data_IF_756326741135
#
_entry.id   IF_756326741135
#
_cell.length_a   1.000
_cell.length_b   1.000
_cell.length_c   1.000
_cell.angle_alpha   90.00
_cell.angle_beta   90.00
_cell.angle_gamma   90.00
#
_symmetry.space_group_name_H-M   'P 1'
#
loop_
_entity.id
_entity.type
_entity.pdbx_description
1 polymer ?
#
# COMPACT_ATOMS: atom_id res chain seq x y z
N UNK A 1 -28.76 18.40 -10.23
CA UNK A 1 -27.61 18.87 -10.43
C UNK A 1 -26.99 18.85 -9.43
N UNK A 2 -26.32 18.70 -8.10
CA UNK A 2 -25.93 19.37 -6.86
C UNK A 2 -25.26 20.15 -6.95
N UNK A 3 -25.67 21.58 -6.27
CA UNK A 3 -24.54 22.87 -6.20
C UNK A 3 -24.03 22.83 -5.17
N UNK A 4 -22.71 22.81 -5.42
CA UNK A 4 -21.65 22.95 -4.27
C UNK A 4 -22.35 24.79 -3.33
N UNK A 5 -21.57 24.58 -2.24
CA UNK A 5 -21.32 25.54 -1.43
C UNK A 5 -20.31 26.32 -2.11
N UNK A 6 -20.97 27.97 -1.78
CA UNK A 6 -19.94 28.66 -2.64
C UNK A 6 -18.64 28.61 -2.20
N UNK A 7 -18.35 28.33 -0.74
CA UNK A 7 -16.89 28.15 -0.38
C UNK A 7 -16.15 27.16 -0.55
N UNK A 8 -17.26 26.09 -0.67
CA UNK A 8 -16.48 24.89 -1.13
C UNK A 8 -15.64 25.07 -2.78
N UNK A 9 -16.24 25.30 -3.33
CA UNK A 9 -16.07 25.49 -5.09
C UNK A 9 -15.03 26.35 -4.94
N UNK A 10 -15.15 27.24 -3.99
CA UNK A 10 -13.72 28.21 -4.15
C UNK A 10 -12.84 27.96 -3.76
N UNK A 11 -12.84 27.13 -2.66
CA UNK A 11 -11.94 26.70 -2.12
C UNK A 11 -11.20 25.46 -3.37
N UNK A 12 -12.54 24.85 -3.74
CA UNK A 12 -11.60 23.60 -4.79
C UNK A 12 -10.89 24.15 -6.17
N UNK A 13 -11.90 25.24 -6.61
CA UNK A 13 -11.05 26.02 -7.81
C UNK A 13 -9.34 26.84 -7.37
N UNK A 14 -9.31 27.18 -6.10
CA UNK A 14 -8.15 27.27 -5.57
C UNK A 14 -6.90 26.26 -5.70
N UNK A 15 -7.46 25.58 -5.29
CA UNK A 15 -6.24 24.31 -5.05
C UNK A 15 -6.39 24.01 -6.34
N UNK A 16 -7.03 23.65 -7.15
CA UNK A 16 -6.69 23.09 -8.99
C UNK A 16 -5.96 24.46 -9.49
N UNK A 17 -5.89 25.32 -9.35
CA UNK A 17 -5.32 26.27 -9.90
C UNK A 17 -3.45 26.53 -9.49
N UNK A 18 -3.89 26.49 -7.70
CA UNK A 18 -2.44 26.55 -7.10
C UNK A 18 -1.80 24.71 -7.68
N UNK A 19 -2.47 24.49 -7.70
CA UNK A 19 -1.66 22.54 -7.96
C UNK A 19 -1.70 22.49 -9.34
N UNK A 20 -1.85 23.19 -10.87
CA UNK A 20 -2.38 22.90 -11.80
C UNK A 20 -0.81 21.94 -12.60
N UNK A 21 0.22 22.47 -12.10
CA UNK A 21 1.94 22.24 -12.86
C UNK A 21 2.27 21.00 -11.92
N UNK A 22 2.18 21.17 -10.70
CA UNK A 22 2.37 19.53 -9.77
C UNK A 22 1.85 18.69 -9.77
N UNK A 23 0.11 18.41 -10.46
CA UNK A 23 -0.84 17.86 -10.42
C UNK A 23 -0.16 17.25 -11.69
N UNK A 24 -0.10 17.82 -13.54
CA UNK A 24 0.25 17.35 -14.38
C UNK A 24 1.58 16.85 -14.42
N UNK A 25 2.74 17.24 -13.30
CA UNK A 25 3.63 16.51 -13.42
C UNK A 25 3.33 15.16 -12.56
N UNK A 26 2.56 14.95 -11.60
CA UNK A 26 2.27 13.84 -11.45
C UNK A 26 2.09 12.56 -12.31
N UNK A 27 0.75 13.41 -12.58
CA UNK A 27 0.11 12.50 -13.89
C UNK A 27 0.82 11.76 -15.22
N UNK A 28 1.97 12.92 -15.14
CA UNK A 28 2.45 12.61 -16.64
C UNK A 28 3.73 11.38 -16.03
N UNK A 29 4.19 11.62 -14.23
CA UNK A 29 5.43 10.09 -14.29
C UNK A 29 4.18 8.90 -14.12
N UNK A 30 2.89 8.98 -13.27
CA UNK A 30 1.90 8.00 -13.48
C UNK A 30 1.92 7.13 -15.14
N UNK A 31 1.70 8.34 -16.16
CA UNK A 31 1.54 7.65 -17.15
C UNK A 31 2.99 6.78 -18.27
N UNK A 32 3.76 7.58 -17.35
CA UNK A 32 5.35 7.05 -18.06
C UNK A 32 5.35 5.86 -16.94
N UNK A 33 4.98 5.85 -15.82
CA UNK A 33 5.77 4.74 -14.84
C UNK A 33 4.49 3.32 -15.46
N UNK A 34 3.03 3.72 -16.45
CA UNK A 34 2.42 2.47 -16.75
C UNK A 34 3.28 2.19 -18.23
N UNK A 35 3.59 2.67 -18.62
CA UNK A 35 3.88 2.54 -19.74
C UNK A 35 5.39 2.08 -19.83
N UNK A 36 5.99 1.65 -18.60
CA UNK A 36 7.72 1.17 -18.43
C UNK A 36 7.19 -0.19 -18.56
N UNK A 37 8.11 -0.97 -19.28
CA UNK A 37 8.53 -2.19 -19.35
C UNK A 37 8.71 -2.93 -17.53
N UNK A 38 9.28 -1.94 -16.36
CA UNK A 38 9.57 -2.47 -15.44
C UNK A 38 8.69 -2.76 -14.48
N UNK A 39 7.24 -1.92 -14.91
CA UNK A 39 5.85 -2.05 -14.18
C UNK A 39 5.37 -2.76 -14.31
N UNK A 40 5.70 -3.72 -15.67
CA UNK A 40 4.67 -5.03 -16.17
C UNK A 40 5.87 -6.53 -15.11
N UNK A 41 5.06 -7.19 -14.63
CA UNK A 41 5.31 -8.04 -13.89
C UNK A 41 5.70 -9.36 -15.00
N UNK A 42 4.69 -9.42 -15.89
CA UNK A 42 5.58 -10.56 -16.94
C UNK A 42 6.49 -10.09 -17.36
N UNK A 43 7.85 -9.10 -17.68
CA UNK A 43 8.33 -8.67 -17.98
C UNK A 43 9.56 -9.19 -17.03
N UNK A 44 9.29 -9.41 -15.83
CA UNK A 44 10.34 -9.82 -14.80
C UNK A 44 10.75 -11.43 -15.53
N UNK A 45 12.32 -11.48 -15.44
CA UNK A 45 12.74 -12.76 -15.56
C UNK A 45 12.81 -13.33 -14.44
N UNK A 46 12.56 -14.98 -15.03
CA UNK A 46 12.50 -16.45 -14.55
C UNK A 46 12.61 -16.05 -13.44
N UNK A 47 14.25 -16.07 -13.29
CA UNK A 47 14.81 -16.02 -11.67
C UNK A 47 14.93 -15.13 -10.76
N UNK A 48 13.94 -14.24 -11.21
CA UNK A 48 13.74 -13.23 -10.23
C UNK A 48 12.14 -13.32 -9.76
N UNK A 49 11.38 -14.10 -10.60
CA UNK A 49 9.98 -14.05 -10.64
C UNK A 49 9.85 -15.49 -9.46
N UNK A 50 11.17 -16.24 -9.77
CA UNK A 50 10.99 -17.54 -8.47
C UNK A 50 11.09 -17.73 -7.31
N UNK A 51 12.45 -16.15 -7.28
CA UNK A 51 12.21 -15.60 -5.40
C UNK A 51 11.15 -15.07 -5.09
N UNK A 52 10.22 -14.37 -5.98
CA UNK A 52 8.77 -13.97 -5.37
C UNK A 52 8.07 -14.91 -5.44
N UNK A 53 8.20 -16.13 -6.21
CA UNK A 53 7.23 -17.31 -5.78
C UNK A 53 7.76 -17.97 -5.00
N UNK A 54 8.32 -18.55 -4.20
CA UNK A 54 8.94 -19.29 -3.69
C UNK A 54 8.15 -19.21 -2.09
N UNK A 55 8.04 -18.27 -1.10
CA UNK A 55 7.46 -18.18 -0.67
C UNK A 55 6.02 -18.27 -0.61
N UNK A 56 5.36 -18.53 -1.80
CA UNK A 56 3.50 -18.22 -2.15
C UNK A 56 3.30 -19.67 -1.92
N UNK A 57 3.46 -20.71 -1.08
CA UNK A 57 3.25 -22.26 -1.33
C UNK A 57 1.91 -22.68 -1.68
N UNK A 58 0.64 -22.03 -1.40
CA UNK A 58 -0.17 -21.99 -2.29
C UNK A 58 -0.90 -21.68 -3.50
N UNK A 59 0.22 -20.20 -3.58
CA UNK A 59 -0.40 -19.91 -5.22
C UNK A 59 1.07 -19.49 -5.77
N UNK A 60 2.02 -20.75 -6.02
CA UNK A 60 3.40 -20.61 -6.28
C UNK A 60 3.18 -20.90 -7.88
N UNK A 61 2.58 -21.73 -8.10
CA UNK A 61 2.48 -21.87 -10.15
C UNK A 61 1.56 -20.93 -10.63
N UNK A 62 0.56 -20.50 -10.14
CA UNK A 62 -0.10 -19.34 -10.13
C UNK A 62 0.56 -17.83 -10.60
N UNK A 63 1.24 -17.76 -9.49
CA UNK A 63 2.26 -16.75 -9.73
C UNK A 63 3.76 -17.19 -10.75
N UNK A 64 4.30 -18.32 -11.01
CA UNK A 64 5.11 -18.80 -11.65
C UNK A 64 3.74 -17.98 -13.50
N UNK A 65 2.77 -18.71 -13.66
CA UNK A 65 2.44 -18.71 -14.90
C UNK A 65 2.26 -16.65 -15.17
N UNK A 66 2.03 -16.26 -14.86
CA UNK A 66 1.77 -14.46 -14.63
C UNK A 66 0.40 -14.29 -15.01
N UNK A 67 -0.36 -15.20 -14.97
CA UNK A 67 -2.26 -15.44 -15.72
C UNK A 67 -2.81 -14.44 -14.82
N UNK A 68 -2.90 -14.56 -13.35
CA UNK A 68 -3.80 -14.29 -12.05
C UNK A 68 -3.30 -13.12 -11.54
N UNK A 69 -3.82 -11.70 -11.45
CA UNK A 69 -3.77 -10.75 -10.51
C UNK A 69 -3.01 -10.84 -9.62
N UNK A 70 -1.66 -10.44 -8.96
CA UNK A 70 -0.88 -10.40 -8.08
C UNK A 70 -0.92 -9.15 -7.08
N UNK A 71 -1.90 -9.37 -5.59
CA UNK A 71 -1.97 -8.38 -4.98
C UNK A 71 -0.82 -8.10 -3.61
N UNK A 72 0.08 -7.75 -3.06
CA UNK A 72 0.98 -7.23 -1.93
C UNK A 72 0.08 -6.84 -0.88
N UNK A 73 -0.15 -7.28 0.31
CA UNK A 73 -0.72 -7.45 1.50
C UNK A 73 0.45 -6.02 2.21
N UNK A 74 0.04 -4.70 2.63
CA UNK A 74 0.88 -4.37 3.47
C UNK A 74 0.26 -4.39 4.86
N UNK A 75 0.91 -4.86 6.08
CA UNK A 75 0.24 -4.81 6.92
C UNK A 75 0.87 -4.09 8.27
N UNK A 76 0.13 -3.28 9.34
CA UNK A 76 0.52 -2.77 10.64
C UNK A 76 0.55 -3.35 11.58
N UNK A 77 0.90 -4.91 11.40
CA UNK A 77 0.54 -5.67 12.50
C UNK A 77 1.21 -5.32 14.09
N UNK A 78 0.49 -5.49 15.39
CA UNK A 78 1.48 -5.66 16.24
C UNK A 78 0.52 -6.28 16.97
N UNK A 79 0.65 -6.96 18.49
CA UNK A 79 -0.02 -7.97 19.09
C UNK A 79 -0.17 -6.61 20.58
N UNK A 80 0.25 -5.94 20.71
CA UNK A 80 0.50 -4.51 21.50
C UNK A 80 -0.96 -3.81 22.05
N UNK A 81 -1.67 -3.67 20.61
CA UNK A 81 -2.49 -2.69 20.58
C UNK A 81 -4.14 -3.60 19.72
N UNK A 82 -5.32 -3.85 20.76
CA UNK A 82 -6.55 -4.00 20.09
C UNK A 82 -6.56 -3.91 18.63
N UNK A 83 -6.36 -2.69 18.14
CA UNK A 83 -6.61 -2.04 17.04
C UNK A 83 -5.50 -2.80 15.91
N UNK A 84 -4.72 -3.06 16.30
CA UNK A 84 -4.02 -3.61 15.24
C UNK A 84 -3.44 -5.44 15.24
N UNK A 85 -3.86 -5.78 16.63
CA UNK A 85 -3.80 -7.53 16.70
C UNK A 85 -4.72 -8.04 15.75
N UNK A 86 -5.97 -7.40 15.21
CA UNK A 86 -6.77 -8.17 13.99
C UNK A 86 -5.94 -8.56 12.60
N UNK A 87 -4.87 -7.92 12.68
CA UNK A 87 -4.32 -8.29 11.79
C UNK A 87 -3.03 -9.14 11.81
N UNK A 88 -3.05 -9.76 12.41
CA UNK A 88 -2.59 -11.08 12.69
C UNK A 88 -3.33 -12.12 11.78
N UNK A 89 -4.72 -11.94 12.40
CA UNK A 89 -5.47 -13.00 11.26
C UNK A 89 -6.35 -12.59 9.65
N UNK A 90 -6.15 -11.35 9.66
CA UNK A 90 -6.24 -10.54 8.53
C UNK A 90 -6.43 -11.16 7.17
N UNK A 91 -4.59 -10.86 7.16
CA UNK A 91 -3.64 -11.84 5.94
C UNK A 91 -4.33 -13.10 5.06
N UNK A 92 -4.65 -13.83 6.39
CA UNK A 92 -5.29 -14.93 5.47
C UNK A 92 -6.53 -15.24 5.05
N UNK A 93 -7.64 -14.20 6.10
CA UNK A 93 -8.72 -14.10 5.30
C UNK A 93 -8.68 -13.32 4.20
N UNK A 94 -8.04 -12.40 3.76
CA UNK A 94 -7.75 -11.48 2.83
C UNK A 94 -6.93 -12.64 1.53
N UNK A 95 -6.04 -13.22 1.80
CA UNK A 95 -5.83 -14.41 0.43
C UNK A 95 -6.71 -15.15 0.12
N UNK A 96 -7.50 -15.71 1.08
CA UNK A 96 -8.88 -16.79 0.53
C UNK A 96 -9.47 -15.80 -0.33
N UNK A 97 -10.17 -14.82 0.17
CA UNK A 97 -11.08 -13.77 -0.45
C UNK A 97 -10.95 -13.58 -1.84
N UNK A 98 -9.11 -12.93 -2.34
CA UNK A 98 -8.66 -12.83 -3.37
C UNK A 98 -8.62 -13.78 -4.33
N UNK A 99 -8.37 -15.40 -3.78
CA UNK A 99 -8.21 -16.35 -4.53
C UNK A 99 -9.92 -17.11 -5.01
N UNK A 100 -10.84 -16.58 -4.30
CA UNK A 100 -11.81 -16.72 -4.53
C UNK A 100 -12.42 -15.89 -5.84
N UNK A 101 -11.73 -14.91 -5.82
CA UNK A 101 -12.07 -13.83 -6.83
C UNK A 101 -11.15 -13.86 -8.09
N UNK A 102 -10.10 -15.07 -7.61
CA UNK A 102 -9.32 -15.28 -8.92
C UNK A 102 -8.18 -14.55 -9.10
N UNK A 103 -7.55 -14.09 -8.13
CA UNK A 103 -5.67 -13.58 -8.15
C UNK A 103 -5.52 -13.89 -6.94
N UNK A 104 -4.01 -13.71 -6.79
CA UNK A 104 -3.20 -14.53 -5.84
C UNK A 104 -2.24 -13.43 -5.04
N UNK A 105 -1.79 -13.91 -3.65
CA UNK A 105 -1.68 -12.59 -2.94
C UNK A 105 -0.84 -13.49 -1.80
N UNK A 106 0.24 -12.01 -1.84
CA UNK A 106 1.74 -12.09 -0.30
C UNK A 106 1.28 -10.71 0.33
N UNK A 107 2.24 -11.03 2.31
CA UNK A 107 2.58 -10.20 2.37
C UNK A 107 3.60 -9.12 1.95
N UNK A 108 3.40 -8.29 1.08
CA UNK A 108 4.65 -7.82 0.86
C UNK A 108 5.63 -7.36 1.99
N UNK A 109 5.09 -6.56 3.00
CA UNK A 109 6.08 -6.06 3.83
C UNK A 109 5.39 -5.69 5.25
N UNK A 110 5.70 -5.98 6.26
CA UNK A 110 5.61 -5.14 7.96
C UNK A 110 5.80 -3.75 7.96
N UNK A 111 4.91 -2.71 7.98
CA UNK A 111 4.76 -1.41 8.56
C UNK A 111 5.55 -1.48 10.17
N UNK A 112 6.48 -0.31 10.70
CA UNK A 112 5.81 -0.55 12.03
C UNK A 112 4.50 0.43 12.21
N UNK A 113 4.38 0.24 13.63
CA UNK A 113 3.02 0.61 14.02
C UNK A 113 2.87 1.03 15.33
N UNK A 114 2.46 2.51 15.74
CA UNK A 114 2.42 3.00 17.06
C UNK A 114 1.13 3.56 17.35
N UNK A 115 1.50 3.46 18.38
CA UNK A 115 -0.25 4.17 19.52
C UNK A 115 -0.11 5.50 20.30
N UNK A 116 -0.61 6.63 19.13
CA UNK A 116 -0.47 8.13 19.49
C UNK A 116 -0.84 8.19 21.10
N UNK A 117 -2.07 7.56 21.21
CA UNK A 117 -2.76 7.35 22.81
C UNK A 117 -2.12 6.83 23.59
N UNK A 118 -1.31 5.83 23.42
CA UNK A 118 0.07 5.19 24.58
C UNK A 118 1.04 6.22 24.89
N UNK A 119 1.44 6.72 23.67
CA UNK A 119 2.70 7.11 23.35
C UNK A 119 2.44 8.83 24.03
N UNK A 120 1.14 9.65 24.27
CA UNK A 120 0.90 10.92 24.34
C UNK A 120 1.29 10.91 25.86
N UNK A 121 1.98 12.76 25.86
CA UNK A 121 2.81 13.08 27.07
C UNK A 121 4.04 12.28 27.42
N UNK A 122 4.22 11.07 26.85
CA UNK A 122 5.80 10.67 26.89
C UNK A 122 6.56 10.81 25.57
N UNK A 123 8.23 10.40 26.29
CA UNK A 123 9.38 10.87 25.25
C UNK A 123 8.48 10.09 23.70
N UNK A 124 8.09 8.96 23.79
CA UNK A 124 7.88 8.39 22.90
C UNK A 124 7.05 8.95 21.59
N UNK A 125 6.40 9.76 22.28
CA UNK A 125 5.12 11.14 21.40
C UNK A 125 6.39 11.84 20.28
N UNK A 126 7.75 11.98 20.54
CA UNK A 126 8.62 12.84 19.44
C UNK A 126 9.06 11.82 18.60
N UNK A 127 8.70 10.76 18.29
CA UNK A 127 8.44 10.02 17.14
C UNK A 127 6.96 9.91 16.15
N UNK A 128 6.41 10.41 17.07
CA UNK A 128 4.39 10.36 16.35
C UNK A 128 4.92 10.65 14.80
N UNK A 129 4.85 11.78 14.45
CA UNK A 129 4.81 12.44 13.22
C UNK A 129 5.87 11.97 12.51
N UNK A 130 7.10 11.51 12.86
CA UNK A 130 8.41 10.76 12.02
C UNK A 130 7.78 9.47 11.53
N UNK A 131 7.29 8.95 12.33
CA UNK A 131 6.86 7.42 12.26
C UNK A 131 5.81 7.58 10.73
N UNK A 132 5.06 8.21 10.59
CA UNK A 132 4.68 8.45 9.08
C UNK A 132 5.50 7.98 7.66
N UNK A 133 6.37 8.83 8.16
CA UNK A 133 7.42 8.83 6.88
C UNK A 133 8.44 7.98 6.81
N UNK A 134 8.23 6.94 8.05
CA UNK A 134 9.19 5.72 7.97
C UNK A 134 8.11 4.23 7.35
N UNK A 135 6.77 4.61 7.71
CA UNK A 135 5.72 3.93 7.09
C UNK A 135 5.48 4.05 5.64
N UNK A 136 5.28 5.15 4.84
CA UNK A 136 5.62 5.37 3.82
C UNK A 136 6.86 4.95 2.68
N UNK A 137 8.35 4.96 3.67
CA UNK A 137 9.06 4.26 3.03
C UNK A 137 9.14 2.91 2.82
N UNK A 138 9.17 2.38 4.15
CA UNK A 138 8.73 1.08 4.47
C UNK A 138 7.76 0.04 3.35
N UNK A 139 6.62 1.16 3.22
CA UNK A 139 5.72 0.56 2.04
C UNK A 139 5.79 0.59 0.85
N UNK A 140 7.18 1.78 0.45
CA UNK A 140 7.63 2.26 -0.98
C UNK A 140 8.35 0.86 -0.84
N UNK A 141 9.43 0.31 0.14
CA UNK A 141 10.44 -0.66 -0.41
C UNK A 141 9.71 -2.49 -0.44
N UNK A 142 8.57 -2.73 0.34
CA UNK A 142 7.36 -3.42 0.41
C UNK A 142 7.10 -3.67 -0.96
N UNK A 143 6.88 -2.68 -1.92
CA UNK A 143 6.31 -2.80 -2.94
C UNK A 143 7.33 -2.41 -3.97
N UNK A 144 8.43 -2.27 -4.09
CA UNK A 144 9.27 -2.44 -5.08
C UNK A 144 10.05 -3.05 -5.65
N UNK A 145 9.51 -4.57 -5.40
CA UNK A 145 9.75 -5.62 -5.94
C UNK A 145 8.96 -5.77 -7.02
N UNK A 146 8.30 -4.62 -7.96
CA UNK A 146 7.63 -4.98 -8.66
C UNK A 146 7.00 -6.35 -9.25
N UNK A 147 6.22 -7.08 -8.67
CA UNK A 147 5.54 -8.27 -8.88
C UNK A 147 3.91 -8.15 -8.27
N UNK A 148 3.75 -7.00 -8.20
CA UNK A 148 2.28 -6.43 -7.43
C UNK A 148 1.66 -6.05 -8.63
N UNK A 149 0.73 -6.38 -8.97
CA UNK A 149 -0.57 -5.14 -9.75
C UNK A 149 -1.41 -4.21 -8.88
N UNK A 150 -1.42 -4.76 -7.38
CA UNK A 150 -2.11 -3.84 -6.61
C UNK A 150 -1.57 -4.18 -5.50
N UNK A 151 -2.15 -3.11 -4.45
CA UNK A 151 -1.52 -3.03 -3.13
C UNK A 151 -3.09 -2.98 -1.58
N UNK A 152 -3.08 -3.96 -0.95
CA UNK A 152 -4.21 -3.60 0.37
C UNK A 152 -3.19 -3.05 1.45
N UNK A 153 -3.32 -2.15 1.75
CA UNK A 153 -2.65 -1.46 3.09
C UNK A 153 -3.85 -1.43 3.98
N UNK A 154 -3.27 -2.68 4.93
CA UNK A 154 -3.69 -2.35 6.45
C UNK A 154 -3.19 -1.42 7.60
N UNK A 155 -3.71 -0.51 7.97
CA UNK A 155 -3.25 0.40 9.23
C UNK A 155 -5.28 1.40 9.45
N UNK A 156 -4.90 1.49 10.70
CA UNK A 156 -5.93 2.61 11.59
C UNK A 156 -5.48 3.71 12.00
N UNK A 157 -4.03 4.00 13.26
CA UNK A 157 -3.62 4.74 13.95
C UNK A 157 -3.40 6.00 12.84
N UNK A 158 -3.60 6.82 13.47
CA UNK A 158 -3.45 8.26 13.24
C UNK A 158 -2.01 8.64 11.94
N UNK A 159 -1.02 8.28 12.68
CA UNK A 159 -0.31 8.27 11.88
C UNK A 159 0.26 7.07 10.48
N UNK A 160 -0.53 5.74 11.00
CA UNK A 160 -0.48 4.53 9.83
C UNK A 160 -1.23 4.84 8.30
N UNK A 161 -2.44 5.42 8.19
CA UNK A 161 -3.08 5.71 7.42
C UNK A 161 -2.54 6.34 6.38
N UNK A 162 -2.14 7.74 6.67
CA UNK A 162 -1.22 8.50 6.09
C UNK A 162 0.06 8.59 5.78
N UNK A 163 0.76 7.37 6.61
CA UNK A 163 2.18 6.83 5.61
C UNK A 163 1.74 5.54 4.68
#
# INVERSE_FOLDING_TARGET
MVTLDPVVEKTIEAIKKRSQTSRRNYLDRLERMEADPDSNRGMVGCSNLAHAAAGAIEDQSDLLTGQKPHIGIITAYNDMLSAHQPYEQFPPLLKAAIRLAGGTAQVASGVPAMCDGVTQGRPGMELSLASRDVIAMATAVGLSHGVFDTALCLGICDKIVPG
#
